data_IF_527582769243
#
_entry.id   IF_527582769243
#
_cell.length_a   1.000
_cell.length_b   1.000
_cell.length_c   1.000
_cell.angle_alpha   90.00
_cell.angle_beta   90.00
_cell.angle_gamma   90.00
#
_symmetry.space_group_name_H-M   'P 1'
#
loop_
_entity.id
_entity.type
_entity.pdbx_description
1 polymer ?
#
# COMPACT_ATOMS: atom_id res chain seq x y z
N UNK A 1 30.56 18.34 58.89
CA UNK A 1 30.00 18.88 58.42
C UNK A 1 28.98 18.48 58.55
N UNK A 2 27.48 17.94 59.22
CA UNK A 2 26.77 17.15 59.93
C UNK A 2 25.29 17.29 59.30
N UNK A 3 25.09 17.18 58.21
CA UNK A 3 23.64 17.08 57.99
C UNK A 3 22.29 16.45 59.09
N UNK A 4 21.55 16.86 59.71
CA UNK A 4 20.75 16.11 60.39
C UNK A 4 19.59 16.14 59.75
N UNK A 5 18.39 14.77 59.82
CA UNK A 5 17.55 15.01 59.12
C UNK A 5 16.61 15.19 60.07
N UNK A 6 15.52 15.49 59.71
CA UNK A 6 14.63 15.89 60.12
C UNK A 6 13.24 15.19 59.84
N UNK A 7 12.99 14.21 61.07
CA UNK A 7 11.76 13.29 60.23
C UNK A 7 10.53 14.42 61.01
N UNK A 8 9.38 14.72 59.95
CA UNK A 8 8.12 15.60 60.45
C UNK A 8 7.41 14.51 60.21
N UNK A 9 6.43 14.03 61.43
CA UNK A 9 5.35 13.38 61.78
C UNK A 9 4.59 14.12 61.75
N UNK A 10 3.24 13.80 60.45
CA UNK A 10 1.98 14.06 60.10
C UNK A 10 1.33 13.03 60.98
N UNK A 11 0.26 13.56 61.80
CA UNK A 11 -0.69 12.22 62.48
C UNK A 11 -1.60 11.66 61.13
N UNK A 12 -1.69 10.71 60.98
CA UNK A 12 -2.95 9.88 60.13
C UNK A 12 -4.26 9.82 61.30
N UNK A 13 -5.12 10.74 60.64
CA UNK A 13 -6.60 10.97 61.33
C UNK A 13 -7.35 9.89 60.31
N UNK A 14 -7.68 8.55 61.08
CA UNK A 14 -8.52 7.42 60.39
C UNK A 14 -9.93 8.02 60.54
N UNK A 15 -10.21 8.52 59.33
CA UNK A 15 -11.97 8.24 58.96
C UNK A 15 -12.09 6.55 58.43
N UNK A 16 -13.18 6.03 58.82
CA UNK A 16 -13.18 4.98 58.79
C UNK A 16 -14.50 5.30 57.84
N UNK A 17 -14.29 4.61 56.60
CA UNK A 17 -14.61 4.14 55.33
C UNK A 17 -16.03 3.38 55.20
N UNK A 18 -16.98 3.00 55.02
CA UNK A 18 -17.76 1.12 55.12
C UNK A 18 -17.34 0.71 54.05
N UNK A 19 -17.57 -0.66 54.09
CA UNK A 19 -16.84 -1.52 53.24
C UNK A 19 -17.48 -1.43 51.85
N UNK A 20 -16.61 -1.03 51.22
CA UNK A 20 -16.42 -1.47 49.59
C UNK A 20 -16.43 -3.01 49.15
N UNK A 21 -17.07 -3.40 48.62
CA UNK A 21 -17.54 -4.82 48.26
C UNK A 21 -16.00 -5.24 47.37
N UNK A 22 -16.11 -6.60 47.49
CA UNK A 22 -14.88 -7.53 46.68
C UNK A 22 -15.26 -6.86 45.27
N UNK A 23 -14.22 -5.84 44.74
CA UNK A 23 -13.56 -5.52 43.12
C UNK A 23 -13.40 -7.14 43.19
N UNK A 24 -14.43 -7.45 41.90
CA UNK A 24 -14.10 -8.56 41.03
C UNK A 24 -12.79 -8.00 40.85
N UNK A 25 -11.85 -9.74 40.65
CA UNK A 25 -10.61 -9.06 40.15
C UNK A 25 -10.55 -9.28 39.11
N UNK A 26 -10.39 -8.11 38.51
CA UNK A 26 -10.32 -7.20 37.14
C UNK A 26 -9.38 -8.62 36.39
N UNK A 27 -9.41 -9.33 35.60
CA UNK A 27 -8.23 -10.01 34.57
C UNK A 27 -7.45 -8.59 34.15
N UNK A 28 -5.99 -9.37 33.80
CA UNK A 28 -4.99 -8.30 33.63
C UNK A 28 -5.17 -7.62 31.94
N UNK A 29 -5.83 -8.64 31.35
CA UNK A 29 -6.57 -8.19 30.48
C UNK A 29 -7.64 -7.15 30.47
N UNK A 30 -8.38 -7.17 31.48
CA UNK A 30 -9.44 -5.95 31.53
C UNK A 30 -8.99 -4.64 32.00
N UNK A 31 -8.13 -4.76 32.93
CA UNK A 31 -7.02 -3.40 32.85
C UNK A 31 -6.46 -3.05 31.61
N UNK A 32 -5.99 -3.56 30.88
CA UNK A 32 -5.71 -3.26 29.44
C UNK A 32 -6.37 -2.99 29.05
N UNK A 33 -7.86 -3.11 28.69
CA UNK A 33 -8.87 -2.50 27.74
C UNK A 33 -8.89 -1.08 28.26
N UNK A 34 -9.17 -1.16 29.74
CA UNK A 34 -9.35 0.24 30.14
C UNK A 34 -8.35 1.30 29.79
N UNK A 35 -7.03 0.76 29.82
CA UNK A 35 -5.93 1.49 30.20
C UNK A 35 -5.99 2.14 28.44
N UNK A 36 -6.26 1.43 27.75
CA UNK A 36 -6.07 1.62 26.01
C UNK A 36 -7.41 1.83 25.81
N UNK A 37 -8.83 2.68 26.15
CA UNK A 37 -9.99 3.11 26.43
C UNK A 37 -9.54 5.04 26.75
N UNK A 38 -8.36 4.93 27.82
CA UNK A 38 -8.19 6.16 28.67
C UNK A 38 -7.04 6.81 27.75
N UNK A 39 -6.97 5.59 26.47
CA UNK A 39 -5.79 6.21 25.92
C UNK A 39 -6.57 7.06 24.69
N UNK A 40 -5.22 7.62 23.71
CA UNK A 40 -4.97 8.02 22.44
C UNK A 40 -5.69 6.56 21.27
N UNK A 41 -5.28 5.78 21.66
CA UNK A 41 -5.92 4.48 21.10
C UNK A 41 -7.48 3.78 21.58
N UNK A 42 -8.37 4.51 21.95
CA UNK A 42 -9.17 4.58 22.46
C UNK A 42 -10.44 4.10 20.72
N UNK A 43 -9.92 4.75 20.21
CA UNK A 43 -10.68 4.38 18.79
C UNK A 43 -10.60 3.32 17.81
N UNK A 44 -9.21 1.98 18.52
CA UNK A 44 -9.52 1.08 18.14
C UNK A 44 -10.46 -0.30 18.90
N UNK A 45 -11.43 0.68 20.21
CA UNK A 45 -12.61 -0.06 20.72
C UNK A 45 -13.41 0.76 20.44
N UNK A 46 -13.50 1.82 19.73
CA UNK A 46 -14.92 2.74 19.25
C UNK A 46 -15.12 1.93 17.67
N UNK A 47 -16.33 1.02 17.96
CA UNK A 47 -17.30 1.21 16.75
C UNK A 47 -17.44 2.26 15.72
N UNK A 48 -17.28 3.43 16.08
CA UNK A 48 -17.20 4.97 15.48
C UNK A 48 -16.49 4.80 14.24
N UNK A 49 -16.55 5.16 12.92
CA UNK A 49 -15.61 5.43 11.95
C UNK A 49 -14.99 6.32 12.04
N UNK A 50 -13.59 6.60 12.19
CA UNK A 50 -12.47 8.04 12.47
C UNK A 50 -13.49 8.93 11.57
N UNK A 51 -13.66 9.83 12.19
CA UNK A 51 -14.24 11.31 11.79
C UNK A 51 -12.95 12.33 11.33
N UNK A 52 -13.07 13.37 10.25
CA UNK A 52 -12.38 14.54 10.20
C UNK A 52 -12.14 15.35 11.37
N UNK A 53 -13.09 14.90 12.89
CA UNK A 53 -13.01 15.37 14.12
C UNK A 53 -11.89 15.19 14.77
N UNK A 54 -11.86 13.65 14.90
CA UNK A 54 -10.71 12.97 15.80
C UNK A 54 -9.45 13.47 15.44
N UNK A 55 -8.72 14.26 16.41
CA UNK A 55 -7.15 13.98 16.01
C UNK A 55 -6.55 12.94 16.25
N UNK A 56 -5.52 12.83 14.92
CA UNK A 56 -4.69 11.88 15.14
C UNK A 56 -3.51 11.80 16.15
N UNK A 57 -3.13 10.92 16.78
CA UNK A 57 -2.39 10.79 17.93
C UNK A 57 -0.68 11.14 17.56
N UNK A 58 -0.52 11.97 18.07
CA UNK A 58 0.62 12.87 18.18
C UNK A 58 1.98 11.78 18.76
N UNK A 59 2.70 11.79 17.67
CA UNK A 59 3.53 11.12 18.05
C UNK A 59 5.12 11.65 18.46
N UNK A 60 5.54 11.30 19.55
CA UNK A 60 6.58 11.97 19.94
C UNK A 60 8.10 11.46 20.28
N UNK A 61 8.72 11.61 18.63
CA UNK A 61 9.83 11.26 18.95
C UNK A 61 10.88 11.35 20.17
N UNK A 62 11.69 10.22 20.35
CA UNK A 62 12.61 10.11 21.35
C UNK A 62 13.98 10.83 20.52
N UNK A 63 14.89 11.33 20.97
CA UNK A 63 16.00 11.79 20.21
C UNK A 63 17.29 10.72 20.68
N UNK A 64 17.41 10.00 19.00
CA UNK A 64 18.60 9.15 19.52
C UNK A 64 20.10 9.31 19.61
N UNK A 65 21.03 9.43 20.15
CA UNK A 65 22.26 9.73 20.70
C UNK A 65 23.05 9.34 19.77
N UNK A 66 23.97 10.06 19.15
CA UNK A 66 24.71 9.92 18.51
C UNK A 66 25.15 8.60 18.18
N UNK A 67 25.95 8.15 17.50
CA UNK A 67 26.75 7.01 17.55
C UNK A 67 28.43 7.17 17.95
N UNK A 68 28.60 7.07 19.04
CA UNK A 68 29.87 7.68 19.40
C UNK A 68 30.93 6.13 20.02
N UNK A 69 31.84 6.32 19.02
CA UNK A 69 32.75 4.81 19.12
C UNK A 69 33.82 5.32 20.76
N UNK A 70 33.52 4.59 21.64
CA UNK A 70 33.61 4.86 23.07
C UNK A 70 35.26 3.86 23.30
N UNK A 71 35.63 3.14 22.21
CA UNK A 71 36.75 1.91 22.55
C UNK A 71 37.84 2.49 21.84
N UNK A 72 37.66 3.30 21.02
CA UNK A 72 38.99 3.44 19.68
C UNK A 72 40.28 3.56 20.26
N UNK A 73 40.67 4.30 21.54
CA UNK A 73 41.81 3.64 22.51
C UNK A 73 42.11 2.08 22.70
N UNK A 74 41.08 1.35 23.08
CA UNK A 74 41.15 0.21 23.18
C UNK A 74 41.27 -0.98 22.18
N UNK A 75 40.93 -0.49 20.91
CA UNK A 75 40.64 -1.53 19.83
C UNK A 75 42.02 -0.98 18.38
N UNK A 76 42.66 0.22 18.87
CA UNK A 76 43.31 0.46 17.90
C UNK A 76 45.13 0.15 18.14
N UNK A 77 45.26 -0.47 19.26
CA UNK A 77 46.36 -1.27 19.46
C UNK A 77 46.57 -2.71 19.14
N UNK A 78 47.46 -3.41 18.41
CA UNK A 78 47.88 -4.58 18.03
C UNK A 78 47.43 -5.64 19.61
N UNK A 79 46.66 -6.56 19.40
CA UNK A 79 46.58 -7.67 21.02
C UNK A 79 48.15 -8.22 20.81
N UNK A 80 48.50 -8.28 21.61
CA UNK A 80 49.70 -9.13 21.99
C UNK A 80 49.67 -10.47 22.58
N UNK A 81 48.76 -10.58 23.09
CA UNK A 81 48.21 -12.27 23.70
C UNK A 81 46.84 -12.86 22.92
N UNK A 82 46.59 -13.97 22.85
CA UNK A 82 45.60 -14.48 22.44
C UNK A 82 43.69 -14.23 23.31
N UNK A 83 44.41 -13.78 24.43
CA UNK A 83 43.12 -13.25 25.43
C UNK A 83 42.85 -11.67 24.96
N UNK A 84 43.63 -10.99 24.64
CA UNK A 84 43.34 -9.56 24.48
C UNK A 84 42.60 -9.78 22.98
N UNK A 85 43.10 -10.47 21.96
CA UNK A 85 42.58 -10.86 20.53
C UNK A 85 40.70 -11.19 20.49
N UNK A 86 40.74 -12.08 22.19
CA UNK A 86 39.51 -12.51 22.27
C UNK A 86 39.02 -11.44 22.58
N UNK A 87 39.11 -10.99 23.69
CA UNK A 87 38.31 -9.91 24.69
C UNK A 87 38.46 -8.35 23.06
N UNK A 88 39.12 -8.08 22.28
CA UNK A 88 38.64 -6.86 21.38
C UNK A 88 38.10 -6.97 20.57
N UNK A 89 37.75 -8.66 20.24
CA UNK A 89 36.47 -9.22 19.10
C UNK A 89 35.37 -9.35 19.66
N UNK A 90 35.27 -9.35 20.95
CA UNK A 90 33.71 -9.46 21.63
C UNK A 90 33.35 -7.79 21.98
N UNK A 91 34.41 -6.80 22.09
CA UNK A 91 33.97 -5.67 22.25
C UNK A 91 33.56 -5.22 20.89
N UNK A 92 34.46 -5.23 19.99
CA UNK A 92 34.18 -4.72 18.39
C UNK A 92 32.47 -5.48 18.49
N UNK A 93 32.22 -6.82 18.65
CA UNK A 93 30.73 -7.79 18.56
C UNK A 93 30.20 -6.82 18.85
N UNK A 94 30.19 -6.55 20.67
CA UNK A 94 29.60 -5.90 21.40
C UNK A 94 28.92 -4.42 20.83
N UNK A 95 29.96 -3.29 20.44
CA UNK A 95 29.52 -2.36 19.68
C UNK A 95 28.71 -2.55 18.22
N UNK A 96 29.06 -3.17 17.37
CA UNK A 96 28.67 -3.54 16.47
C UNK A 96 26.87 -3.92 16.53
N UNK A 97 26.71 -4.75 17.87
CA UNK A 97 24.71 -4.71 17.93
C UNK A 97 24.62 -3.87 18.09
N UNK A 98 25.30 -2.61 19.38
CA UNK A 98 24.04 -1.58 19.65
C UNK A 98 24.13 -0.71 18.50
N UNK A 99 25.65 -0.75 17.66
CA UNK A 99 25.11 0.05 16.56
C UNK A 99 24.13 -0.31 15.06
N UNK A 100 23.82 -1.18 15.41
CA UNK A 100 22.51 -2.19 14.50
C UNK A 100 21.76 -1.61 14.85
N UNK A 101 21.03 -1.61 16.53
CA UNK A 101 19.94 -1.33 17.15
C UNK A 101 19.74 -0.14 17.23
N UNK A 102 20.72 0.73 17.23
CA UNK A 102 20.44 2.35 17.01
C UNK A 102 19.57 2.22 15.40
N UNK A 103 20.61 2.00 14.68
CA UNK A 103 20.56 2.16 13.35
C UNK A 103 19.08 1.49 12.34
N UNK A 104 18.57 0.71 13.46
CA UNK A 104 16.72 0.33 13.42
C UNK A 104 16.24 1.00 13.65
N UNK A 105 16.05 0.93 14.95
CA UNK A 105 15.40 2.19 15.75
C UNK A 105 15.47 3.42 14.97
N UNK A 106 16.68 4.26 14.73
CA UNK A 106 16.66 4.82 13.59
C UNK A 106 15.77 5.25 12.41
N UNK A 107 15.55 3.92 12.04
CA UNK A 107 14.67 3.47 11.10
C UNK A 107 13.21 3.30 10.69
N UNK A 108 12.56 2.78 12.12
CA UNK A 108 11.66 3.02 12.64
C UNK A 108 11.27 4.23 12.83
N UNK A 109 11.83 5.18 14.23
CA UNK A 109 11.36 6.57 14.11
C UNK A 109 11.21 7.37 12.81
N UNK A 110 12.38 7.45 11.33
CA UNK A 110 11.85 8.03 10.36
C UNK A 110 10.81 7.70 9.73
N UNK A 111 10.74 6.11 9.75
CA UNK A 111 9.19 5.29 9.06
C UNK A 111 7.67 5.71 9.77
N UNK A 112 7.69 5.90 10.86
CA UNK A 112 7.02 6.38 11.75
C UNK A 112 6.28 8.21 11.68
N UNK A 113 7.95 8.82 11.61
CA UNK A 113 7.64 10.53 10.99
C UNK A 113 6.89 10.58 9.95
N UNK A 114 7.15 9.52 9.00
CA UNK A 114 6.91 9.78 7.35
C UNK A 114 5.57 9.03 7.34
N UNK A 115 5.13 8.34 8.01
CA UNK A 115 3.56 7.74 8.24
C UNK A 115 2.70 8.43 8.92
N UNK A 116 2.75 9.40 9.92
CA UNK A 116 2.32 10.38 10.60
C UNK A 116 1.83 12.00 9.68
N UNK A 117 3.33 12.26 9.15
CA UNK A 117 2.70 13.28 8.09
C UNK A 117 1.89 12.85 7.15
N UNK A 118 1.66 11.43 6.54
CA UNK A 118 1.01 11.03 5.60
C UNK A 118 -0.40 10.50 6.33
N UNK A 119 -0.71 10.50 7.37
CA UNK A 119 -1.87 10.65 8.41
C UNK A 119 -2.70 11.75 8.30
N UNK A 120 -1.71 12.79 8.60
CA UNK A 120 -2.01 14.16 8.67
C UNK A 120 -2.54 14.73 7.43
N UNK A 121 -1.67 14.11 6.38
CA UNK A 121 -2.08 15.12 4.50
C UNK A 121 -3.91 14.39 4.53
N UNK A 122 -4.00 12.67 4.61
CA UNK A 122 -5.10 11.93 4.25
C UNK A 122 -5.95 13.40 5.11
N UNK A 123 -5.63 13.29 6.61
CA UNK A 123 -7.21 13.72 7.16
C UNK A 123 -7.19 15.49 6.85
N UNK A 124 -5.91 16.09 6.67
CA UNK A 124 -6.61 17.35 6.00
C UNK A 124 -7.48 17.16 4.44
N UNK A 125 -7.09 16.52 3.69
CA UNK A 125 -8.00 16.04 2.12
C UNK A 125 -9.35 15.61 3.04
N UNK A 126 -9.54 14.72 3.69
CA UNK A 126 -11.01 14.38 4.54
C UNK A 126 -11.73 15.25 5.09
N UNK A 127 -11.00 16.49 5.51
CA UNK A 127 -12.30 17.27 6.18
C UNK A 127 -12.26 18.07 5.16
N UNK A 128 -11.55 18.53 4.46
CA UNK A 128 -12.10 19.58 3.33
C UNK A 128 -12.95 18.34 1.75
N UNK A 129 -12.61 17.49 2.39
CA UNK A 129 -13.58 16.76 1.07
C UNK A 129 -15.48 16.66 2.11
N UNK A 130 -15.09 16.90 3.25
CA UNK A 130 -16.44 16.66 4.18
C UNK A 130 -17.13 18.11 3.99
N UNK A 131 -15.95 19.29 4.29
CA UNK A 131 -16.35 20.85 4.31
C UNK A 131 -17.10 20.50 2.60
N UNK A 132 -16.86 20.39 1.57
CA UNK A 132 -17.23 20.61 0.24
C UNK A 132 -18.54 20.09 0.28
N UNK A 133 -18.86 18.75 1.06
CA UNK A 133 -19.62 18.03 0.66
C UNK A 133 -21.08 19.27 1.65
N UNK A 134 -20.72 19.49 3.00
CA UNK A 134 -21.75 20.27 3.83
C UNK A 134 -21.71 21.50 2.66
N UNK A 135 -20.62 21.91 2.37
CA UNK A 135 -21.46 23.38 1.11
C UNK A 135 -22.51 22.97 0.16
N UNK A 136 -23.70 23.32 0.25
CA UNK A 136 -24.52 22.85 -0.87
C UNK A 136 -23.90 23.38 -1.73
N UNK A 137 -24.40 22.05 -2.70
CA UNK A 137 -23.83 22.74 -4.19
C UNK A 137 -24.84 23.62 -4.70
N UNK A 138 -24.04 24.76 -4.64
CA UNK A 138 -25.11 25.46 -5.59
C UNK A 138 -25.24 25.45 -7.00
N UNK A 139 -26.50 24.44 -7.24
CA UNK A 139 -27.13 24.39 -8.18
C UNK A 139 -27.38 26.08 -8.98
N UNK A 140 -26.67 25.78 -9.78
CA UNK A 140 -26.41 27.49 -10.39
C UNK A 140 -28.11 27.12 -10.98
N UNK A 141 -28.57 28.11 -9.81
CA UNK A 141 -29.93 28.69 -10.09
C UNK A 141 -30.01 29.64 -11.14
N UNK A 142 -30.67 30.20 -12.33
CA UNK A 142 -30.54 30.54 -13.29
C UNK A 142 -30.64 32.07 -13.17
N UNK A 143 -30.69 32.32 -11.88
CA UNK A 143 -30.13 33.82 -11.22
C UNK A 143 -29.18 33.58 -10.12
N UNK A 144 -27.76 33.20 -10.17
CA UNK A 144 -27.03 33.07 -9.19
C UNK A 144 -27.07 34.79 -8.22
N UNK A 145 -27.47 35.45 -8.05
CA UNK A 145 -27.68 36.91 -7.40
C UNK A 145 -28.42 36.65 -6.31
N UNK A 146 -29.13 35.58 -6.10
CA UNK A 146 -30.38 35.44 -5.29
C UNK A 146 -31.78 36.79 -5.08
N UNK A 147 -31.49 37.59 -5.73
CA UNK A 147 -31.90 38.45 -6.02
C UNK A 147 -33.46 37.82 -6.73
N UNK A 148 -34.99 38.10 -6.40
CA UNK A 148 -35.97 38.40 -6.81
C UNK A 148 -36.22 39.10 -8.09
N UNK A 149 -35.64 38.55 -9.29
CA UNK A 149 -35.79 39.83 -10.26
C UNK A 149 -37.16 39.66 -11.03
N UNK A 150 -37.63 40.62 -11.33
CA UNK A 150 -39.23 40.63 -12.04
C UNK A 150 -39.38 39.72 -13.09
N UNK A 151 -39.72 38.79 -13.30
CA UNK A 151 -39.45 38.04 -14.57
C UNK A 151 -41.02 38.40 -15.38
N UNK A 152 -40.64 39.71 -16.31
CA UNK A 152 -41.64 40.25 -16.72
C UNK A 152 -41.15 40.97 -18.04
N UNK A 153 -40.71 40.00 -18.79
CA UNK A 153 -40.25 40.63 -19.82
C UNK A 153 -39.57 39.08 -20.95
N UNK A 154 -39.40 39.64 -22.57
CA UNK A 154 -38.53 38.75 -23.51
C UNK A 154 -37.49 37.85 -23.26
N UNK A 155 -36.60 38.87 -22.74
CA UNK A 155 -35.37 38.60 -22.30
C UNK A 155 -35.10 36.96 -21.04
N UNK A 156 -36.23 36.76 -20.58
CA UNK A 156 -36.06 35.55 -19.88
C UNK A 156 -36.75 34.55 -20.45
N UNK A 157 -37.54 34.58 -21.81
CA UNK A 157 -38.27 33.61 -22.15
C UNK A 157 -36.50 32.89 -23.26
N UNK A 158 -35.82 33.84 -23.71
CA UNK A 158 -34.74 33.46 -24.30
C UNK A 158 -33.31 33.18 -23.43
N UNK A 159 -33.60 33.59 -22.05
CA UNK A 159 -32.59 32.70 -21.39
C UNK A 159 -33.12 31.05 -21.12
N UNK A 160 -34.26 31.08 -20.43
CA UNK A 160 -34.85 29.90 -20.46
C UNK A 160 -34.28 28.88 -21.34
N UNK A 161 -34.89 29.56 -22.99
CA UNK A 161 -34.70 28.72 -24.16
C UNK A 161 -33.30 28.37 -24.21
N UNK A 162 -31.95 29.08 -24.39
CA UNK A 162 -30.57 28.80 -24.10
C UNK A 162 -30.51 27.98 -22.92
N UNK A 163 -31.04 27.64 -21.89
CA UNK A 163 -30.90 26.83 -20.68
C UNK A 163 -31.39 25.76 -21.08
N UNK A 164 -32.47 25.69 -22.19
CA UNK A 164 -33.52 24.29 -22.64
C UNK A 164 -32.10 23.42 -23.08
N UNK A 165 -31.60 24.31 -24.62
CA UNK A 165 -30.67 23.73 -25.40
C UNK A 165 -29.65 23.96 -24.97
N UNK A 166 -29.11 24.18 -23.86
CA UNK A 166 -27.49 23.76 -23.27
C UNK A 166 -27.58 22.48 -22.58
N UNK A 167 -29.06 22.23 -21.77
CA UNK A 167 -29.34 21.61 -21.10
C UNK A 167 -29.32 19.95 -22.10
N UNK A 168 -30.06 19.80 -23.46
CA UNK A 168 -30.11 19.00 -24.12
C UNK A 168 -29.10 18.83 -25.06
N UNK A 169 -28.48 19.59 -25.25
CA UNK A 169 -26.61 19.66 -25.36
C UNK A 169 -26.02 19.00 -24.03
N UNK A 170 -25.96 18.81 -23.32
CA UNK A 170 -25.47 18.53 -22.36
C UNK A 170 -25.50 17.31 -22.29
N UNK A 171 -27.07 16.67 -21.89
CA UNK A 171 -27.60 15.59 -21.59
C UNK A 171 -26.92 14.32 -23.36
N UNK A 172 -26.86 15.17 -24.77
CA UNK A 172 -26.34 14.27 -25.88
C UNK A 172 -25.11 14.57 -25.47
N UNK A 173 -24.42 15.33 -24.84
CA UNK A 173 -22.79 14.98 -25.31
C UNK A 173 -22.54 14.05 -24.02
N UNK A 174 -23.13 13.97 -22.99
CA UNK A 174 -22.73 12.90 -22.01
C UNK A 174 -23.64 11.21 -22.26
N UNK A 175 -24.30 11.08 -23.24
CA UNK A 175 -24.97 9.86 -23.53
C UNK A 175 -23.92 9.48 -24.61
N UNK A 176 -23.25 10.53 -25.78
CA UNK A 176 -22.12 9.47 -27.10
C UNK A 176 -20.82 9.40 -26.01
N UNK A 177 -20.38 10.49 -24.51
CA UNK A 177 -19.08 9.77 -23.97
C UNK A 177 -19.27 8.36 -23.29
N UNK A 178 -20.85 8.67 -22.93
CA UNK A 178 -21.27 6.88 -22.11
C UNK A 178 -21.25 5.55 -23.52
N UNK A 179 -21.54 6.38 -24.57
CA UNK A 179 -21.68 5.51 -26.12
C UNK A 179 -19.88 4.96 -26.12
N UNK A 180 -18.94 5.99 -25.96
CA UNK A 180 -17.64 5.86 -26.36
C UNK A 180 -16.69 4.76 -25.19
N UNK A 181 -17.13 4.71 -24.02
CA UNK A 181 -16.71 4.09 -22.82
C UNK A 181 -17.39 2.76 -22.75
N UNK A 182 -18.38 2.47 -23.36
CA UNK A 182 -19.23 1.18 -23.85
C UNK A 182 -18.25 0.71 -24.98
N UNK A 183 -17.91 1.56 -26.00
CA UNK A 183 -17.35 0.76 -26.98
C UNK A 183 -16.11 0.42 -26.72
N UNK A 184 -15.23 1.49 -25.40
CA UNK A 184 -14.06 1.11 -25.29
C UNK A 184 -13.72 0.00 -24.31
N UNK A 185 -14.78 -0.38 -23.37
CA UNK A 185 -14.32 -1.38 -22.47
C UNK A 185 -14.72 -2.81 -23.34
N UNK A 186 -15.89 -2.76 -24.63
CA UNK A 186 -16.00 -4.10 -25.34
C UNK A 186 -14.86 -4.02 -26.04
N UNK A 187 -14.16 -3.21 -26.66
CA UNK A 187 -12.42 -3.41 -27.54
C UNK A 187 -11.55 -3.71 -26.10
N UNK A 188 -11.48 -3.15 -24.64
CA UNK A 188 -10.74 -3.92 -23.99
C UNK A 188 -10.98 -5.16 -23.74
N UNK A 189 -12.09 -5.61 -23.35
CA UNK A 189 -12.37 -7.11 -23.02
C UNK A 189 -12.20 -8.03 -24.45
N UNK A 190 -12.15 -7.58 -25.73
CA UNK A 190 -11.64 -8.54 -27.01
C UNK A 190 -10.22 -8.65 -26.54
N UNK A 191 -9.46 -7.25 -26.62
CA UNK A 191 -8.07 -7.64 -26.36
C UNK A 191 -7.67 -8.42 -25.36
N UNK A 192 -8.28 -8.21 -23.86
CA UNK A 192 -7.81 -9.40 -22.64
C UNK A 192 -7.86 -10.61 -23.37
N UNK A 193 -8.89 -11.58 -23.87
CA UNK A 193 -9.37 -12.80 -24.67
C UNK A 193 -8.05 -13.09 -25.39
N UNK A 194 -7.35 -12.18 -26.19
CA UNK A 194 -6.59 -12.32 -27.03
C UNK A 194 -5.45 -12.44 -26.36
N UNK A 195 -4.96 -11.40 -25.90
CA UNK A 195 -4.04 -11.57 -24.98
C UNK A 195 -4.10 -12.55 -24.11
N UNK A 196 -4.58 -13.14 -23.30
CA UNK A 196 -4.48 -14.78 -22.57
C UNK A 196 -3.86 -16.04 -23.73
N UNK A 197 -4.70 -15.79 -24.58
CA UNK A 197 -4.80 -16.40 -25.74
C UNK A 197 -3.47 -16.63 -26.15
N UNK A 198 -2.09 -15.70 -26.62
CA UNK A 198 -1.20 -15.41 -27.04
C UNK A 198 -0.18 -15.97 -25.61
N UNK A 199 -0.69 -15.68 -24.60
CA UNK A 199 0.05 -16.16 -22.98
C UNK A 199 0.04 -17.52 -23.01
N UNK A 200 -0.55 -18.49 -22.71
CA UNK A 200 -1.32 -19.87 -23.21
C UNK A 200 -0.25 -20.08 -24.69
N UNK A 201 -0.21 -19.46 -25.84
CA UNK A 201 0.55 -20.06 -26.83
C UNK A 201 2.06 -20.14 -26.69
N UNK A 202 2.24 -18.78 -25.77
CA UNK A 202 3.84 -18.62 -25.74
C UNK A 202 4.14 -19.15 -24.80
N UNK A 203 3.41 -19.74 -23.35
CA UNK A 203 4.29 -20.65 -22.35
C UNK A 203 3.93 -21.91 -23.54
N UNK A 204 3.48 -22.70 -23.94
CA UNK A 204 3.79 -24.19 -24.73
C UNK A 204 5.08 -23.72 -25.36
N UNK A 205 5.18 -22.82 -26.26
CA UNK A 205 6.48 -22.48 -26.81
C UNK A 205 7.64 -22.59 -26.04
N UNK A 206 7.69 -21.72 -24.48
CA UNK A 206 8.70 -21.96 -23.66
C UNK A 206 9.01 -23.35 -22.82
N UNK A 207 7.88 -23.84 -22.85
CA UNK A 207 8.01 -25.70 -22.29
C UNK A 207 8.50 -26.11 -23.32
N UNK A 208 8.16 -26.25 -24.45
CA UNK A 208 9.26 -26.71 -25.12
C UNK A 208 10.11 -26.04 -25.33
N UNK A 209 10.92 -25.01 -25.35
CA UNK A 209 12.24 -24.10 -25.30
C UNK A 209 13.38 -25.03 -24.49
N UNK A 210 12.13 -24.88 -23.35
CA UNK A 210 12.99 -25.67 -22.12
C UNK A 210 13.48 -26.88 -21.88
N UNK A 211 12.65 -27.75 -22.84
CA UNK A 211 12.49 -29.34 -23.38
C UNK A 211 13.76 -29.40 -23.71
N UNK A 212 13.89 -28.54 -24.80
CA UNK A 212 15.17 -28.81 -26.01
C UNK A 212 16.42 -27.94 -25.11
N UNK A 213 16.43 -27.39 -24.21
CA UNK A 213 17.30 -26.45 -23.14
C UNK A 213 18.15 -27.88 -22.36
N UNK A 214 17.24 -28.86 -21.58
CA UNK A 214 17.40 -29.67 -20.61
C UNK A 214 17.95 -30.78 -21.51
N UNK A 215 17.42 -31.31 -22.97
CA UNK A 215 17.73 -32.64 -23.58
C UNK A 215 19.43 -32.56 -23.94
N UNK A 216 19.51 -30.91 -24.27
CA UNK A 216 21.39 -30.44 -24.85
C UNK A 216 21.83 -30.32 -23.79
N UNK A 217 21.56 -30.03 -22.55
CA UNK A 217 22.51 -29.95 -21.23
C UNK A 217 22.85 -31.36 -20.67
N UNK A 218 22.01 -32.10 -20.71
CA UNK A 218 22.11 -33.68 -20.44
C UNK A 218 22.97 -34.44 -21.56
N UNK A 219 23.19 -33.90 -22.85
CA UNK A 219 24.20 -34.59 -24.11
C UNK A 219 24.82 -33.69 -24.11
N UNK A 220 25.06 -32.39 -23.13
CA UNK A 220 26.27 -31.59 -23.19
C UNK A 220 27.21 -32.36 -21.89
N UNK A 221 26.61 -32.65 -20.88
CA UNK A 221 27.08 -33.43 -19.90
C UNK A 221 27.77 -34.74 -19.99
N UNK A 222 26.85 -35.51 -21.02
CA UNK A 222 27.56 -36.70 -21.08
C UNK A 222 28.48 -36.51 -22.02
N UNK A 223 28.53 -35.65 -23.44
CA UNK A 223 29.83 -35.56 -23.91
C UNK A 223 31.03 -35.08 -23.10
N UNK A 224 31.18 -33.52 -22.47
CA UNK A 224 31.80 -33.68 -21.52
C UNK A 224 32.83 -34.62 -20.63
N UNK A 225 31.96 -35.74 -20.14
CA UNK A 225 32.51 -37.08 -19.17
C UNK A 225 32.93 -37.83 -20.24
N UNK A 226 32.82 -38.26 -21.50
CA UNK A 226 33.46 -38.96 -22.51
C UNK A 226 34.39 -37.95 -23.13
N UNK A 227 34.91 -36.97 -23.37
CA UNK A 227 35.50 -36.34 -23.99
C UNK A 227 35.27 -35.63 -24.97
N UNK A 228 34.32 -35.89 -25.28
CA UNK A 228 34.09 -36.09 -27.02
C UNK A 228 33.33 -34.10 -27.62
N UNK A 229 33.17 -33.97 -28.85
CA UNK A 229 33.01 -32.46 -29.28
C UNK A 229 31.29 -32.38 -29.18
N UNK A 230 30.11 -32.13 -28.36
CA UNK A 230 29.07 -31.90 -29.25
C UNK A 230 28.61 -31.35 -30.50
N UNK A 231 28.24 -32.24 -31.17
CA UNK A 231 28.04 -31.61 -32.68
C UNK A 231 27.14 -30.46 -32.89
N UNK A 232 25.99 -30.18 -31.84
CA UNK A 232 24.55 -29.47 -31.89
C UNK A 232 25.11 -28.34 -31.37
N UNK A 233 24.18 -27.03 -31.76
CA UNK A 233 24.65 -26.01 -31.00
C UNK A 233 23.21 -25.79 -29.90
N UNK A 234 23.84 -24.88 -29.04
CA UNK A 234 22.48 -24.57 -28.07
C UNK A 234 21.46 -24.20 -28.46
N UNK A 235 19.88 -24.45 -28.19
CA UNK A 235 18.61 -24.18 -29.08
C UNK A 235 18.55 -22.71 -28.68
N UNK A 236 18.50 -21.83 -28.97
CA UNK A 236 17.96 -20.14 -28.83
C UNK A 236 16.38 -20.10 -28.98
N UNK A 237 16.23 -19.34 -28.08
CA UNK A 237 14.53 -18.70 -27.38
C UNK A 237 14.38 -18.42 -29.02
N UNK A 238 14.98 -17.72 -29.84
CA UNK A 238 14.92 -16.82 -30.85
C UNK A 238 14.10 -17.69 -31.93
N UNK A 239 14.68 -19.28 -31.80
CA UNK A 239 14.03 -20.02 -32.92
C UNK A 239 13.04 -20.92 -32.67
N UNK A 240 11.90 -20.27 -31.77
CA UNK A 240 10.48 -20.94 -31.24
C UNK A 240 9.80 -19.71 -31.05
N UNK A 241 9.94 -18.50 -32.05
CA UNK A 241 9.12 -17.37 -32.58
C UNK A 241 8.08 -16.93 -31.20
N UNK A 242 8.23 -16.44 -30.88
CA UNK A 242 7.48 -15.71 -29.38
C UNK A 242 6.86 -14.82 -30.44
N UNK A 243 5.17 -14.85 -29.88
CA UNK A 243 3.82 -13.91 -30.61
C UNK A 243 4.32 -12.56 -30.24
N UNK A 244 4.79 -11.23 -30.16
CA UNK A 244 4.29 -10.42 -30.33
C UNK A 244 3.58 -9.32 -29.44
N UNK A 245 3.17 -8.44 -28.42
CA UNK A 245 2.05 -8.15 -27.69
C UNK A 245 1.44 -7.34 -28.93
N UNK A 246 0.00 -7.62 -28.68
CA UNK A 246 -0.66 -6.15 -29.44
C UNK A 246 -0.82 -5.00 -28.56
N UNK A 247 -0.93 -3.99 -29.13
CA UNK A 247 -1.88 -2.75 -28.21
C UNK A 247 -2.34 -2.54 -28.06
N UNK A 248 -2.39 -2.26 -26.67
CA UNK A 248 -3.98 -2.49 -26.29
C UNK A 248 -4.83 -1.25 -26.20
N UNK A 249 -6.02 -1.43 -26.84
CA UNK A 249 -6.67 0.04 -26.96
C UNK A 249 -6.63 1.11 -26.05
N UNK A 250 -6.91 2.57 -26.77
CA UNK A 250 -6.47 3.46 -25.75
C UNK A 250 -7.77 4.21 -25.60
N UNK A 251 -8.30 4.76 -24.47
CA UNK A 251 -9.59 5.82 -24.73
C UNK A 251 -10.04 6.76 -25.70
N UNK A 252 -8.59 7.40 -26.13
CA UNK A 252 -8.55 8.30 -26.61
C UNK A 252 -8.51 7.88 -28.14
N UNK A 253 -8.80 6.86 -28.57
CA UNK A 253 -9.06 6.55 -29.84
C UNK A 253 -10.53 6.07 -30.45
N UNK A 254 -11.43 6.21 -29.08
CA UNK A 254 -12.89 5.93 -28.95
C UNK A 254 -13.57 7.38 -28.75
N UNK A 255 -12.88 8.21 -28.63
CA UNK A 255 -13.43 10.13 -28.53
C UNK A 255 -13.13 10.34 -29.58
N UNK A 256 -14.94 10.64 -30.42
CA UNK A 256 -14.57 11.22 -31.63
C UNK A 256 -14.41 12.54 -31.36
N UNK A 257 -12.79 13.24 -31.87
CA UNK A 257 -12.37 14.25 -31.95
C UNK A 257 -13.19 15.50 -32.10
N UNK A 258 -13.81 16.22 -31.30
CA UNK A 258 -14.64 17.04 -31.38
C UNK A 258 -13.68 18.47 -32.12
N UNK A 259 -13.64 18.34 -33.14
CA UNK A 259 -12.68 19.45 -33.65
C UNK A 259 -12.66 21.02 -33.91
N UNK A 260 -13.71 21.46 -32.48
CA UNK A 260 -14.06 22.30 -31.86
C UNK A 260 -13.23 23.09 -30.89
N UNK A 261 -12.07 22.66 -30.18
CA UNK A 261 -11.33 23.30 -29.15
C UNK A 261 -9.86 22.80 -29.51
N UNK A 262 -8.51 23.50 -30.37
CA UNK A 262 -7.73 23.87 -29.99
C UNK A 262 -8.16 24.99 -29.01
N UNK A 263 -8.53 24.80 -27.46
CA UNK A 263 -7.98 26.28 -26.40
C UNK A 263 -7.36 24.88 -25.14
N UNK A 264 -6.02 25.64 -25.11
CA UNK A 264 -5.34 24.97 -24.51
C UNK A 264 -5.18 25.21 -23.47
N UNK A 265 -5.91 24.30 -22.61
CA UNK A 265 -6.25 24.18 -20.70
C UNK A 265 -5.75 23.00 -21.04
N UNK A 266 -4.88 22.71 -20.42
CA UNK A 266 -4.13 21.84 -19.46
C UNK A 266 -4.73 22.14 -17.98
N UNK A 267 -6.12 21.39 -17.59
CA UNK A 267 -6.39 21.38 -16.44
C UNK A 267 -6.09 20.02 -16.10
N UNK A 268 -5.34 19.81 -14.82
CA UNK A 268 -4.89 18.44 -13.86
C UNK A 268 -6.14 18.14 -13.05
N UNK A 269 -6.85 17.92 -13.89
CA UNK A 269 -8.80 17.47 -13.42
C UNK A 269 -7.56 15.58 -12.69
N UNK A 270 -7.14 15.60 -11.82
CA UNK A 270 -7.27 14.44 -10.84
C UNK A 270 -8.57 14.10 -11.16
N UNK A 271 -8.59 12.76 -11.95
CA UNK A 271 -9.73 11.86 -12.04
C UNK A 271 -10.23 11.43 -10.98
N UNK A 272 -10.77 11.70 -10.16
CA UNK A 272 -11.45 11.53 -9.40
C UNK A 272 -13.03 11.07 -9.92
N UNK A 273 -13.24 9.97 -10.75
CA UNK A 273 -14.01 9.03 -11.07
C UNK A 273 -14.62 8.50 -9.93
N UNK A 274 -15.66 8.80 -9.22
CA UNK A 274 -16.02 7.82 -8.29
C UNK A 274 -17.04 7.67 -8.81
N UNK A 275 -16.36 6.00 -8.95
CA UNK A 275 -17.56 5.19 -9.61
C UNK A 275 -18.44 5.13 -8.13
N UNK A 276 -19.77 5.73 -8.97
CA UNK A 276 -21.18 5.36 -8.40
C UNK A 276 -21.37 3.92 -8.20
N UNK A 277 -21.04 3.42 -7.23
CA UNK A 277 -21.11 1.40 -7.15
C UNK A 277 -22.32 1.73 -6.69
N UNK A 278 -23.44 1.57 -7.87
CA UNK A 278 -24.68 1.29 -7.69
C UNK A 278 -24.63 -0.13 -6.74
N UNK A 279 -25.35 -0.34 -5.93
CA UNK A 279 -25.36 -0.83 -4.55
C UNK A 279 -26.18 -2.35 -5.06
N UNK A 280 -25.46 -3.24 -6.10
CA UNK A 280 -25.98 -4.39 -6.74
C UNK A 280 -25.04 -5.44 -5.23
N UNK A 281 -26.18 -5.91 -4.48
CA UNK A 281 -26.89 -6.68 -3.60
C UNK A 281 -26.55 -7.82 -4.41
N UNK A 282 -26.04 -8.80 -3.65
CA UNK A 282 -25.94 -10.53 -3.43
C UNK A 282 -25.12 -11.12 -4.91
N UNK A 283 -23.94 -10.85 -4.99
CA UNK A 283 -23.41 -12.49 -5.57
C UNK A 283 -22.61 -12.88 -4.66
N UNK A 284 -24.04 -14.12 -4.03
CA UNK A 284 -23.51 -15.28 -2.92
C UNK A 284 -22.11 -16.22 -3.44
N UNK A 285 -21.10 -16.48 -2.31
CA UNK A 285 -19.72 -17.21 -2.40
C UNK A 285 -20.23 -18.43 -3.45
N UNK A 286 -19.23 -18.23 -4.54
CA UNK A 286 -18.71 -19.52 -4.85
C UNK A 286 -16.94 -20.14 -4.54
N UNK A 287 -17.08 -20.68 -3.26
CA UNK A 287 -15.94 -21.15 -2.94
C UNK A 287 -15.32 -22.31 -4.02
N UNK A 288 -14.15 -21.28 -4.56
CA UNK A 288 -13.34 -22.26 -5.45
C UNK A 288 -12.42 -22.36 -4.42
N UNK A 289 -13.03 -24.00 -3.63
CA UNK A 289 -11.62 -24.79 -2.87
C UNK A 289 -10.45 -24.93 -3.87
N UNK A 290 -9.82 -24.16 -3.92
CA UNK A 290 -8.13 -24.72 -4.53
C UNK A 290 -7.61 -25.39 -3.78
N UNK A 291 -7.79 -26.82 -3.49
CA UNK A 291 -6.59 -27.31 -3.24
C UNK A 291 -5.38 -27.48 -3.48
N UNK A 292 -4.63 -26.81 -3.06
CA UNK A 292 -3.42 -26.47 -3.18
C UNK A 292 -2.81 -28.26 -2.97
N UNK A 293 -2.20 -28.80 -4.16
CA UNK A 293 -1.86 -30.11 -4.05
C UNK A 293 -0.45 -29.71 -3.43
N UNK A 294 0.21 -30.13 -2.48
CA UNK A 294 1.22 -29.87 -1.84
C UNK A 294 2.08 -31.17 -2.53
N UNK A 295 2.94 -30.83 -3.86
CA UNK A 295 3.26 -32.19 -4.58
C UNK A 295 4.71 -32.13 -3.54
N UNK A 296 4.62 -33.30 -2.75
CA UNK A 296 6.12 -33.68 -2.37
C UNK A 296 6.78 -34.19 -3.05
N UNK A 297 7.65 -32.93 -3.25
CA UNK A 297 9.00 -32.84 -3.58
C UNK A 297 10.01 -34.04 -2.70
N UNK A 298 10.02 -35.18 -2.81
CA UNK A 298 10.57 -36.18 -2.10
C UNK A 298 12.01 -36.47 -3.08
N UNK A 299 12.98 -35.41 -2.21
CA UNK A 299 14.56 -35.26 -2.77
C UNK A 299 14.91 -37.01 -2.11
N UNK A 300 15.07 -37.82 -3.27
CA UNK A 300 15.89 -38.94 -2.68
C UNK A 300 17.76 -38.52 -2.94
N UNK A 301 17.59 -38.61 -1.81
CA UNK A 301 19.55 -38.42 -1.79
C UNK A 301 20.00 -39.89 -1.59
N UNK A 302 20.17 -40.17 -2.92
CA UNK A 302 20.90 -41.42 -3.14
C UNK A 302 22.57 -41.30 -2.30
N UNK A 303 22.98 -41.33 -1.25
CA UNK A 303 24.07 -41.53 -1.12
C UNK A 303 24.89 -42.87 -1.70
N UNK A 304 25.97 -42.46 -2.31
CA UNK A 304 26.92 -43.35 -3.07
C UNK A 304 27.70 -43.60 -1.71
N UNK A 305 27.44 -44.78 -1.21
CA UNK A 305 29.12 -45.53 -0.31
C UNK A 305 29.97 -45.74 -1.33
N UNK A 306 30.83 -45.16 -0.77
CA UNK A 306 32.56 -45.19 -1.18
C UNK A 306 32.78 -46.10 -0.42
N UNK A 307 33.06 -47.64 -0.63
CA UNK A 307 34.04 -48.46 -0.06
C UNK A 307 35.25 -48.70 -1.00
N UNK A 308 36.50 -47.76 0.09
CA UNK A 308 37.90 -48.37 -0.11
C UNK A 308 38.32 -48.36 0.86
#
# INVERSE_FOLDING_TARGET
>A
MDYRTHQCSTAESSQSSPPVPPTHLSSPTQNTVDLLAQSSGSFFLSSSPITSATSPPLYSTQIISPVKRRYEELLDPEPTTEREKALQAALCASEDMVNNQKTWMRGMQATTVIQNSYVVQIHTCMQEHEERKKRPRKKSRLNGDGRPKLVTGDAFTDRVRIHEDEAVQEEAAKEARGEAVKKYKAAVEKWKKLEESRMAINEKKRTSYQHHVTQWEKEWSCTKAEGRKIGWKKPKLADFELEKQKKKPTLKSFQISDPSEDSGGQVDAAEDIADDCDDAEGSEGSEHDIGGSESDYSASVSGTDKLD
#
